data_IF_575675732052
#
_entry.id   IF_575675732052
#
_cell.length_a   1.000
_cell.length_b   1.000
_cell.length_c   1.000
_cell.angle_alpha   90.00
_cell.angle_beta   90.00
_cell.angle_gamma   90.00
#
_symmetry.space_group_name_H-M   'P 1'
#
loop_
_entity.id
_entity.type
_entity.pdbx_description
1 polymer ?
#
# COMPACT_ATOMS: atom_id res chain seq x y z
N UNK A 1 15.49 -5.40 22.16
CA UNK A 1 14.32 -4.13 21.77
C UNK A 1 15.13 -3.66 20.68
N UNK A 2 14.21 -4.03 19.02
CA UNK A 2 14.49 -3.16 18.04
C UNK A 2 14.31 -1.70 18.37
N UNK A 3 15.38 -0.84 17.96
CA UNK A 3 15.41 0.49 17.50
C UNK A 3 13.92 1.27 16.85
N UNK A 4 13.94 2.39 17.28
CA UNK A 4 12.86 3.30 16.44
C UNK A 4 13.09 3.44 15.23
N UNK A 5 14.51 3.36 14.79
CA UNK A 5 15.23 3.19 13.62
C UNK A 5 14.94 1.83 12.82
N UNK A 6 14.81 0.81 13.60
CA UNK A 6 15.00 -0.54 12.99
C UNK A 6 13.19 -0.93 12.74
N UNK A 7 11.94 0.05 13.86
CA UNK A 7 10.94 0.08 13.09
C UNK A 7 10.59 0.49 12.30
N UNK A 8 11.03 1.29 11.78
CA UNK A 8 10.42 2.47 10.79
C UNK A 8 11.22 2.12 9.41
N UNK A 9 12.48 1.39 9.56
CA UNK A 9 12.95 0.60 8.46
C UNK A 9 11.93 -0.71 7.96
N UNK A 10 11.41 -1.56 8.94
CA UNK A 10 10.43 -2.14 8.68
C UNK A 10 8.68 -1.26 8.01
N UNK A 11 8.81 -0.36 8.44
CA UNK A 11 7.65 0.33 8.05
C UNK A 11 7.96 1.04 6.56
N UNK A 12 9.23 1.29 6.26
CA UNK A 12 9.36 1.62 4.53
C UNK A 12 9.81 0.45 3.93
N UNK A 13 10.04 -0.99 3.89
CA UNK A 13 10.02 -1.98 3.58
C UNK A 13 8.67 -2.81 3.55
N UNK A 14 7.61 -2.69 4.01
CA UNK A 14 6.03 -2.06 4.45
C UNK A 14 5.29 -1.61 3.27
N UNK A 15 5.76 -0.48 3.33
CA UNK A 15 5.64 0.57 2.06
C UNK A 15 6.22 -0.18 0.80
N UNK A 16 7.18 -0.68 0.68
CA UNK A 16 7.94 -1.09 -0.80
C UNK A 16 6.80 -1.94 -1.25
N UNK A 17 6.41 -3.00 -0.07
CA UNK A 17 5.55 -4.35 -0.39
C UNK A 17 4.47 -3.78 -0.95
N UNK A 18 3.88 -2.81 -0.48
CA UNK A 18 2.87 -2.41 -0.66
C UNK A 18 2.54 -2.04 -2.91
N UNK A 19 3.96 -1.22 -2.55
CA UNK A 19 4.09 -0.47 -4.24
C UNK A 19 3.96 -1.59 -4.95
N UNK A 20 5.02 -2.46 -4.94
CA UNK A 20 5.38 -3.94 -5.73
C UNK A 20 4.34 -4.96 -5.99
N UNK A 21 3.22 -4.77 -5.05
CA UNK A 21 2.37 -5.59 -4.96
C UNK A 21 0.95 -4.72 -5.94
N UNK A 22 1.29 -3.93 -6.27
CA UNK A 22 -0.02 -2.68 -6.86
C UNK A 22 -0.99 -2.27 -6.11
N UNK A 23 -0.63 -3.03 -4.41
CA UNK A 23 -1.90 -2.42 -3.74
C UNK A 23 -2.32 -1.24 -3.42
N UNK A 24 -1.34 0.35 -3.75
CA UNK A 24 -1.43 1.56 -3.34
C UNK A 24 -0.63 2.06 -3.29
N UNK A 25 -0.74 3.59 -3.00
CA UNK A 25 0.44 4.87 -2.42
C UNK A 25 1.87 3.67 -1.40
N UNK A 26 2.85 4.48 -1.46
CA UNK A 26 4.02 4.42 -1.12
C UNK A 26 4.39 4.75 0.70
N UNK A 27 2.98 4.05 1.10
CA UNK A 27 2.94 4.66 2.93
C UNK A 27 3.19 3.05 3.36
N UNK A 28 3.76 2.79 4.64
CA UNK A 28 3.87 1.15 5.39
C UNK A 28 4.04 2.02 6.75
N UNK A 29 3.42 1.14 7.50
CA UNK A 29 3.35 1.31 8.86
C UNK A 29 3.47 -0.24 9.51
N UNK A 30 4.18 0.66 11.11
CA UNK A 30 4.68 -0.91 11.69
C UNK A 30 3.32 -0.09 12.97
N UNK A 31 3.10 -1.38 13.70
CA UNK A 31 2.39 -1.17 15.25
C UNK A 31 3.35 -2.20 16.35
N UNK A 32 3.91 -1.65 17.07
CA UNK A 32 4.74 -2.11 18.44
C UNK A 32 3.98 -1.80 19.81
N UNK A 33 4.03 -2.40 20.52
CA UNK A 33 3.70 -3.09 21.78
C UNK A 33 5.15 -3.94 22.65
N UNK A 34 5.53 -2.76 23.68
CA UNK A 34 6.58 -3.71 24.28
C UNK A 34 7.71 -4.02 23.49
N UNK A 35 8.10 -3.32 22.53
CA UNK A 35 9.17 -3.42 21.86
C UNK A 35 9.02 -4.67 20.77
N UNK A 36 7.95 -4.93 20.73
CA UNK A 36 7.27 -6.37 19.75
C UNK A 36 5.95 -5.65 18.96
N UNK A 37 6.46 -6.49 17.32
CA UNK A 37 5.21 -6.18 16.11
C UNK A 37 4.24 -6.87 16.34
N UNK A 38 2.85 -5.75 16.76
CA UNK A 38 1.59 -6.29 16.81
C UNK A 38 0.93 -6.48 15.91
N UNK A 39 1.42 -5.70 14.28
CA UNK A 39 0.92 -5.31 13.02
C UNK A 39 1.91 -4.88 12.17
N UNK A 40 1.73 -4.88 11.15
CA UNK A 40 1.81 -4.35 9.65
C UNK A 40 0.86 -3.98 9.55
N UNK A 41 0.96 -2.75 8.04
CA UNK A 41 0.03 -2.35 6.93
C UNK A 41 0.85 -1.59 6.51
N UNK A 42 0.22 -1.36 4.86
CA UNK A 42 0.30 -0.53 4.04
C UNK A 42 -0.47 -0.04 3.39
N UNK A 43 -0.48 0.95 2.45
CA UNK A 43 -1.45 1.58 1.70
C UNK A 43 -2.35 0.82 1.22
N UNK A 44 -3.58 0.30 0.95
CA UNK A 44 -4.31 -0.36 -0.05
C UNK A 44 -5.13 -0.28 -0.66
N UNK A 45 -5.45 1.29 -1.04
CA UNK A 45 -6.73 2.18 -1.37
C UNK A 45 -6.88 1.66 -2.76
N UNK A 46 -5.84 1.18 -3.86
CA UNK A 46 -5.93 0.51 -4.95
C UNK A 46 -6.91 -0.98 -4.34
N UNK A 47 -5.99 -1.60 -4.05
CA UNK A 47 -6.86 -2.85 -3.82
C UNK A 47 -7.90 -3.45 -3.34
N UNK A 48 -8.60 -2.47 -2.50
CA UNK A 48 -9.86 -2.87 -1.77
C UNK A 48 -10.77 -1.64 -1.99
N UNK A 49 -10.18 -1.15 -3.17
CA UNK A 49 -11.26 0.33 -3.32
C UNK A 49 -11.74 1.04 -2.07
N UNK A 50 -10.84 1.25 -1.49
CA UNK A 50 -11.80 1.68 -0.24
C UNK A 50 -10.50 3.49 -0.40
N UNK A 51 -10.62 4.58 -0.28
CA UNK A 51 -10.03 5.31 -0.02
C UNK A 51 -9.46 6.00 1.83
N UNK A 52 -10.27 4.91 2.35
CA UNK A 52 -9.70 5.02 3.81
C UNK A 52 -8.47 3.99 4.41
N UNK A 53 -8.13 3.20 3.09
CA UNK A 53 -7.35 1.85 3.58
C UNK A 53 -5.75 2.21 3.35
N UNK A 54 -5.34 3.48 4.07
CA UNK A 54 -4.04 3.65 4.11
C UNK A 54 -3.69 3.05 5.17
N UNK A 55 -2.02 2.71 5.22
CA UNK A 55 -0.87 2.08 5.68
C UNK A 55 -1.27 2.30 7.53
N UNK A 56 -1.29 3.38 8.16
CA UNK A 56 -1.84 3.81 9.45
C UNK A 56 -3.42 3.32 9.62
N UNK A 57 -4.14 3.31 8.95
CA UNK A 57 -5.59 3.00 9.30
C UNK A 57 -5.44 1.30 9.48
N UNK A 58 -4.87 1.21 8.50
CA UNK A 58 -4.51 -0.63 7.83
C UNK A 58 -4.01 -1.84 9.02
N UNK A 59 -2.92 -0.53 9.46
CA UNK A 59 -2.12 -1.06 10.78
C UNK A 59 -2.68 -1.32 12.12
N UNK A 60 -4.01 0.39 12.38
CA UNK A 60 -4.65 -0.30 13.34
C UNK A 60 -5.59 -0.94 13.49
N UNK A 61 -6.42 -1.13 12.30
CA UNK A 61 -7.21 -2.35 11.84
C UNK A 61 -6.85 -3.65 12.50
N UNK A 62 -5.88 -4.11 11.65
CA UNK A 62 -5.30 -5.05 12.43
C UNK A 62 -4.87 -5.46 13.87
N UNK A 63 -3.44 -4.14 14.48
CA UNK A 63 -4.07 -4.52 15.47
C UNK A 63 -4.82 -4.34 16.66
N UNK A 64 -6.17 -3.95 16.34
CA UNK A 64 -6.95 -3.74 17.28
C UNK A 64 -7.74 -5.09 16.93
N UNK A 65 -7.53 -5.74 16.10
CA UNK A 65 -8.37 -7.05 15.89
C UNK A 65 -7.86 -8.19 16.62
N UNK A 66 -5.89 -8.18 16.60
CA UNK A 66 -5.04 -8.90 16.95
C UNK A 66 -5.08 -9.34 18.77
N UNK A 67 -4.87 -7.51 19.36
CA UNK A 67 -5.32 -7.78 20.25
C UNK A 67 -6.62 -7.59 21.08
N UNK A 68 -7.64 -7.77 20.56
CA UNK A 68 -8.91 -7.94 20.73
C UNK A 68 -9.25 -6.19 21.67
N UNK A 69 -8.72 -5.41 21.03
CA UNK A 69 -9.14 -4.38 21.90
C UNK A 69 -9.34 -3.18 20.88
N UNK A 70 -9.95 -1.57 20.98
CA UNK A 70 -9.75 -0.66 20.50
C UNK A 70 -9.09 0.38 20.64
N UNK A 71 -8.73 0.29 22.22
CA UNK A 71 -7.27 0.84 22.36
C UNK A 71 -6.04 0.65 22.70
N UNK A 72 -5.23 1.69 22.03
CA UNK A 72 -3.62 0.88 21.23
C UNK A 72 -2.75 2.08 22.73
N UNK A 73 -3.10 2.82 23.63
CA UNK A 73 -2.04 3.41 24.51
C UNK A 73 -0.99 3.21 24.90
N UNK A 74 -0.89 1.76 25.15
CA UNK A 74 0.46 1.21 25.32
C UNK A 74 1.08 0.51 23.87
N UNK A 75 0.60 1.23 22.70
CA UNK A 75 1.46 1.22 21.91
C UNK A 75 1.76 2.09 20.91
N UNK A 76 3.02 1.77 20.31
CA UNK A 76 3.81 2.78 19.59
C UNK A 76 3.40 2.42 18.30
N UNK A 77 3.29 3.70 16.93
CA UNK A 77 3.16 3.38 15.68
C UNK A 77 4.38 3.68 15.31
N UNK A 78 4.95 3.52 14.16
CA UNK A 78 5.48 4.07 13.22
C UNK A 78 5.36 3.35 11.92
N UNK A 79 5.49 4.95 11.06
CA UNK A 79 4.93 4.90 9.97
C UNK A 79 6.58 5.92 8.72
N UNK A 80 6.94 5.39 7.69
CA UNK A 80 7.42 5.71 6.58
C UNK A 80 7.34 7.33 6.68
N UNK A 81 5.75 7.75 6.79
CA UNK A 81 5.63 9.11 6.18
C UNK A 81 4.92 9.82 7.35
N UNK A 82 5.04 11.08 7.51
CA UNK A 82 4.02 11.90 8.58
C UNK A 82 2.56 11.42 8.25
N UNK A 83 1.85 11.31 9.49
CA UNK A 83 0.63 11.19 9.11
C UNK A 83 -0.64 12.10 8.33
N UNK A 84 -1.50 11.71 7.36
CA UNK A 84 -2.39 12.65 7.07
C UNK A 84 -3.28 12.90 7.67
N UNK A 85 -4.18 14.06 7.71
CA UNK A 85 -5.26 14.68 8.19
C UNK A 85 -6.13 13.52 8.89
N UNK A 86 -6.17 12.38 8.12
CA UNK A 86 -7.24 10.77 8.06
C UNK A 86 -6.60 10.37 10.03
N UNK A 87 -5.48 10.09 9.32
CA UNK A 87 -4.57 8.86 9.86
C UNK A 87 -4.27 9.61 11.36
N UNK A 88 -3.90 10.78 11.67
CA UNK A 88 -3.93 11.60 12.55
C UNK A 88 -5.19 11.45 13.59
N UNK A 89 -6.60 11.80 12.91
CA UNK A 89 -8.09 11.12 13.57
C UNK A 89 -8.30 10.00 14.15
N UNK A 90 -7.67 8.64 13.54
CA UNK A 90 -7.76 7.30 13.47
C UNK A 90 -7.01 7.13 14.61
N UNK A 91 -5.68 7.37 14.49
CA UNK A 91 -4.37 7.63 15.97
C UNK A 91 -5.07 8.12 17.03
N UNK A 92 -5.83 9.16 17.34
CA UNK A 92 -5.95 9.58 18.41
C UNK A 92 -7.55 8.85 19.12
N UNK A 93 -8.30 8.15 18.07
CA UNK A 93 -9.35 7.57 18.45
C UNK A 93 -8.87 6.45 19.48
N UNK A 94 -7.99 5.95 18.39
CA UNK A 94 -7.34 4.24 19.12
C UNK A 94 -6.57 4.94 20.43
N UNK A 95 -6.64 5.83 20.42
CA UNK A 95 -5.54 6.25 21.59
C UNK A 95 -3.91 5.57 21.47
N UNK A 96 -3.38 5.41 20.24
CA UNK A 96 -2.08 5.08 20.22
C UNK A 96 -1.05 6.48 20.85
N UNK A 97 -0.25 5.19 22.07
CA UNK A 97 0.39 6.02 22.91
C UNK A 97 1.68 6.96 22.34
N UNK A 98 2.49 6.68 21.15
CA UNK A 98 3.15 7.61 20.56
C UNK A 98 3.29 6.96 18.80
N UNK A 99 3.62 8.17 18.27
CA UNK A 99 3.80 7.87 16.86
C UNK A 99 5.20 8.14 16.35
N UNK A 100 5.90 7.54 15.85
CA UNK A 100 7.46 7.87 15.33
C UNK A 100 7.30 7.89 13.44
N UNK A 101 7.90 8.87 12.96
CA UNK A 101 7.86 8.74 11.28
C UNK A 101 9.45 9.41 11.30
N UNK A 102 9.57 8.99 9.47
CA UNK A 102 10.61 9.19 9.38
C UNK A 102 10.51 10.36 7.90
N UNK A 103 9.90 10.55 7.63
CA UNK A 103 9.98 11.82 6.25
C UNK A 103 8.47 12.90 6.80
N UNK A 104 8.50 13.93 6.23
CA UNK A 104 7.37 15.06 6.18
C UNK A 104 5.66 14.49 5.61
N UNK A 105 4.96 15.25 5.57
CA UNK A 105 4.08 15.53 4.41
C UNK A 105 5.06 16.33 3.35
N UNK A 106 5.86 17.20 3.79
CA UNK A 106 6.18 18.26 2.55
C UNK A 106 7.14 17.18 1.86
N UNK A 107 7.94 16.73 2.55
CA UNK A 107 9.23 15.87 1.73
C UNK A 107 8.57 14.76 0.67
N UNK A 108 7.56 14.45 1.44
CA UNK A 108 6.77 13.09 0.30
C UNK A 108 6.53 13.76 -1.26
N UNK A 109 5.56 15.26 -1.05
CA UNK A 109 4.94 15.70 -1.70
C UNK A 109 6.10 16.46 -2.59
N UNK A 110 6.93 16.64 -2.12
CA UNK A 110 7.99 17.49 -2.92
C UNK A 110 8.50 15.77 -4.02
N UNK A 111 8.88 14.86 -3.67
CA UNK A 111 9.37 13.90 -4.87
C UNK A 111 8.42 13.47 -5.66
N UNK A 112 7.14 13.32 -4.96
CA UNK A 112 5.48 12.80 -6.09
C UNK A 112 5.09 13.55 -6.99
N UNK A 113 5.06 15.08 -6.47
CA UNK A 113 4.41 16.27 -7.18
C UNK A 113 3.10 16.36 -6.53
N UNK A 114 2.62 15.44 -5.86
CA UNK A 114 0.88 15.41 -5.63
C UNK A 114 1.05 17.06 -4.42
N UNK A 115 -0.64 17.52 -4.84
CA UNK A 115 -1.12 18.76 -4.82
C UNK A 115 -2.07 18.32 -3.26
N UNK A 116 -1.87 17.53 -2.76
CA UNK A 116 -2.77 16.98 -1.63
C UNK A 116 -2.37 18.02 -0.39
N UNK A 117 -1.60 18.64 -0.01
CA UNK A 117 -1.13 20.02 0.10
C UNK A 117 -2.85 20.61 0.37
N UNK A 118 -3.42 21.01 -0.82
CA UNK A 118 -4.88 21.27 -0.08
C UNK A 118 -5.42 20.68 1.08
N UNK A 119 -5.86 19.66 1.18
CA UNK A 119 -6.36 18.83 2.41
C UNK A 119 -5.52 19.08 3.57
N UNK A 120 -4.38 18.78 3.39
CA UNK A 120 -3.25 19.06 4.06
C UNK A 120 -2.96 20.41 5.24
N UNK A 121 -3.30 21.29 4.59
CA UNK A 121 -3.28 22.76 4.48
C UNK A 121 -4.56 23.17 4.87
N UNK A 122 -5.63 22.75 4.68
CA UNK A 122 -7.33 23.07 5.60
C UNK A 122 -7.35 22.26 6.30
N UNK A 123 -6.85 21.30 7.11
CA UNK A 123 -6.91 20.84 8.25
C UNK A 123 -5.60 21.41 9.20
N UNK A 124 -4.55 21.80 8.49
CA UNK A 124 -3.39 21.87 9.85
C UNK A 124 -3.99 22.66 10.72
N UNK A 125 -5.15 23.47 11.04
CA UNK A 125 -5.32 24.32 12.29
C UNK A 125 -5.16 23.46 13.48
N UNK A 126 -5.25 22.45 13.76
CA UNK A 126 -5.14 21.75 14.53
C UNK A 126 -3.89 20.86 15.25
N UNK A 127 -3.69 21.01 16.43
CA UNK A 127 -2.37 20.58 17.47
C UNK A 127 -3.04 19.16 17.33
N UNK A 128 -1.60 18.70 16.91
CA UNK A 128 -1.52 17.02 17.09
C UNK A 128 -1.99 16.52 18.41
N UNK A 129 -2.77 15.71 18.71
CA UNK A 129 -3.41 14.91 20.34
C UNK A 129 -2.37 14.21 20.68
N UNK A 130 -1.80 13.40 19.96
CA UNK A 130 -0.96 11.87 20.31
C UNK A 130 0.49 12.62 20.10
N UNK A 131 1.36 12.25 21.01
CA UNK A 131 3.14 12.51 20.60
C UNK A 131 3.85 12.11 19.74
N UNK A 132 4.59 12.96 19.01
CA UNK A 132 4.18 12.49 17.65
C UNK A 132 6.47 12.85 17.43
N UNK A 133 7.24 11.86 17.21
CA UNK A 133 8.57 12.04 17.04
C UNK A 133 9.38 12.04 15.41
N UNK A 134 9.79 12.53 15.02
CA UNK A 134 10.27 12.82 13.61
C UNK A 134 11.97 12.43 13.98
N UNK A 135 11.85 10.98 13.10
CA UNK A 135 13.78 10.46 13.03
C UNK A 135 13.61 10.78 11.89
N UNK A 136 14.73 11.87 11.18
CA UNK A 136 14.97 11.77 9.81
C UNK A 136 15.32 10.72 9.31
N UNK A 137 15.43 9.74 8.40
CA UNK A 137 15.59 8.69 7.65
C UNK A 137 16.22 8.96 6.18
N UNK A 138 17.93 8.97 5.46
CA UNK A 138 17.78 8.67 4.50
C UNK A 138 17.33 7.63 3.38
N UNK A 139 16.80 6.38 3.67
CA UNK A 139 16.08 5.57 3.49
C UNK A 139 14.59 5.83 3.94
N UNK A 140 14.23 6.90 4.01
CA UNK A 140 12.61 7.33 4.28
C UNK A 140 11.82 7.74 2.94
N UNK A 141 12.90 8.07 1.97
CA UNK A 141 12.27 8.54 0.89
C UNK A 141 11.95 7.42 -0.14
N UNK A 142 12.73 6.47 -0.21
CA UNK A 142 13.06 5.21 -1.03
C UNK A 142 11.65 4.58 -1.84
N UNK A 143 10.74 4.65 -0.78
CA UNK A 143 9.25 4.03 -1.31
C UNK A 143 8.43 5.45 -2.32
N UNK A 144 8.83 7.02 -2.12
CA UNK A 144 8.13 7.85 -2.64
C UNK A 144 9.09 7.85 -3.94
N UNK A 145 10.29 7.69 -4.23
CA UNK A 145 10.92 7.76 -5.12
C UNK A 145 10.67 6.21 -6.34
N UNK A 146 10.62 5.50 -5.74
CA UNK A 146 10.22 3.77 -6.34
C UNK A 146 8.76 4.25 -6.75
N UNK A 147 8.03 4.86 -6.20
CA UNK A 147 6.18 4.54 -6.68
C UNK A 147 6.06 6.20 -7.39
N UNK A 148 6.84 7.13 -7.78
CA UNK A 148 7.23 7.73 -8.79
C UNK A 148 7.64 7.23 -10.01
N UNK A 149 8.66 6.91 -9.77
CA UNK A 149 9.28 5.84 -11.21
C UNK A 149 7.86 4.67 -11.84
N UNK A 150 7.28 4.00 -10.87
CA UNK A 150 6.37 3.08 -11.08
C UNK A 150 5.18 3.92 -11.47
N UNK A 151 4.90 4.74 -11.05
CA UNK A 151 3.33 6.19 -11.10
C UNK A 151 3.19 6.04 -12.68
N UNK A 152 3.80 5.92 -13.83
CA UNK A 152 3.82 5.46 -15.33
C UNK A 152 2.80 4.17 -15.50
N UNK A 153 3.17 2.79 -14.93
CA UNK A 153 2.53 1.64 -14.59
C UNK A 153 1.48 1.62 -13.76
N UNK A 154 1.01 1.51 -12.20
CA UNK A 154 0.22 1.53 -11.22
C UNK A 154 -0.98 2.30 -11.62
N UNK A 155 -1.35 3.16 -12.24
CA UNK A 155 -2.10 4.49 -12.54
C UNK A 155 -3.05 3.74 -13.93
N UNK A 156 -1.72 3.50 -14.61
CA UNK A 156 -2.29 3.51 -16.40
C UNK A 156 -3.10 2.14 -16.17
N UNK A 157 -2.37 1.03 -15.38
CA UNK A 157 -3.67 -0.07 -15.18
C UNK A 157 -4.70 0.06 -15.09
N UNK A 158 -4.60 0.87 -13.87
CA UNK A 158 -6.51 1.62 -13.82
C UNK A 158 -7.41 2.45 -14.37
N UNK A 159 -6.54 2.95 -15.46
CA UNK A 159 -7.31 3.40 -16.37
C UNK A 159 -6.98 3.23 -17.73
N UNK A 160 -7.05 1.69 -18.25
CA UNK A 160 -6.92 0.99 -19.05
C UNK A 160 -8.59 0.93 -19.53
N UNK A 161 -9.52 1.25 -20.58
CA UNK A 161 -10.33 0.95 -20.51
C UNK A 161 -10.89 -0.64 -20.44
N UNK A 162 -12.35 -0.97 -20.09
CA UNK A 162 -12.31 -2.42 -19.29
C UNK A 162 -12.23 -3.35 -21.11
N UNK A 163 -11.11 -3.63 -20.92
CA UNK A 163 -10.96 -4.44 -22.51
C UNK A 163 -10.21 -4.37 -23.07
N UNK A 164 -8.62 -4.09 -22.65
CA UNK A 164 -7.47 -4.37 -23.54
C UNK A 164 -6.87 -5.28 -22.29
N UNK A 165 -6.51 -6.69 -22.42
CA UNK A 165 -5.93 -7.54 -22.40
C UNK A 165 -4.21 -7.52 -22.54
N UNK A 166 -3.30 -7.29 -21.91
CA UNK A 166 -1.80 -6.78 -21.69
C UNK A 166 -1.56 -8.05 -22.45
N UNK A 167 -1.28 -7.83 -24.29
CA UNK A 167 -0.59 -9.24 -24.83
C UNK A 167 -1.15 -8.91 -26.53
N UNK A 168 -1.49 -7.97 -27.08
CA UNK A 168 -1.36 -6.97 -28.31
C UNK A 168 -0.63 -5.91 -28.51
N UNK A 169 0.20 -6.32 -29.09
CA UNK A 169 1.08 -5.24 -29.44
C UNK A 169 0.84 -4.48 -30.69
N UNK A 170 0.65 -3.03 -30.64
CA UNK A 170 0.19 -2.07 -31.52
C UNK A 170 1.32 -1.73 -32.80
N UNK A 171 1.22 -2.11 -33.81
CA UNK A 171 2.50 -1.99 -34.78
C UNK A 171 1.78 -0.39 -35.39
N UNK A 172 3.08 -0.01 -35.42
CA UNK A 172 3.24 1.55 -35.95
C UNK A 172 4.52 2.19 -36.07
N UNK A 173 5.36 2.14 -36.97
CA UNK A 173 6.37 3.21 -37.51
C UNK A 173 8.08 2.91 -37.27
N UNK A 174 8.29 3.23 -38.24
CA UNK A 174 8.20 2.57 -39.45
C UNK A 174 10.20 2.05 -40.49
N UNK A 175 9.74 1.61 -41.22
CA UNK A 175 10.68 1.13 -42.61
C UNK A 175 12.03 1.28 -42.35
N UNK A 176 12.94 0.34 -42.14
CA UNK A 176 14.23 0.01 -42.96
C UNK A 176 14.42 -0.99 -43.63
N UNK A 177 14.53 -1.28 -45.02
CA UNK A 177 14.53 -1.94 -45.72
C UNK A 177 16.07 -3.07 -45.52
N UNK A 178 16.19 -4.11 -45.65
CA UNK A 178 17.17 -5.24 -45.99
C UNK A 178 16.67 -6.17 -46.50
N UNK A 179 17.48 -6.68 -47.35
CA UNK A 179 17.02 -7.68 -48.57
C UNK A 179 17.14 -8.81 -48.03
N UNK A 180 16.78 -10.30 -48.40
CA UNK A 180 16.45 -11.14 -48.67
C UNK A 180 17.56 -12.07 -48.02
N UNK A 181 17.17 -13.96 -47.49
CA UNK A 181 16.50 -14.69 -48.45
C UNK A 181 15.74 -15.91 -47.54
N UNK A 182 14.50 -16.71 -47.74
CA UNK A 182 13.98 -17.88 -47.53
C UNK A 182 15.04 -18.79 -46.74
N UNK A 183 13.94 -19.31 -46.12
CA UNK A 183 14.02 -20.89 -46.00
C UNK A 183 12.84 -21.22 -44.31
N UNK A 184 11.79 -22.14 -44.94
CA UNK A 184 11.03 -23.16 -44.31
C UNK A 184 10.42 -23.31 -42.67
N UNK A 185 9.17 -23.41 -42.63
CA UNK A 185 8.33 -23.59 -41.80
C UNK A 185 8.50 -25.01 -41.14
N UNK A 186 8.51 -25.33 -39.48
CA UNK A 186 7.93 -26.48 -38.87
C UNK A 186 7.25 -26.33 -37.99
N UNK A 187 6.10 -26.83 -37.95
CA UNK A 187 5.04 -27.45 -37.26
C UNK A 187 5.39 -27.38 -35.75
N UNK A 188 4.42 -27.22 -34.51
CA UNK A 188 4.67 -26.87 -33.08
C UNK A 188 4.08 -28.41 -32.39
N UNK A 189 5.11 -28.53 -31.58
CA UNK A 189 5.01 -29.67 -31.06
C UNK A 189 4.31 -29.22 -29.52
N UNK A 190 3.47 -29.81 -29.48
CA UNK A 190 2.20 -30.25 -28.33
C UNK A 190 2.99 -30.63 -26.64
N UNK A 191 2.75 -29.65 -25.49
CA UNK A 191 3.40 -30.09 -24.35
C UNK A 191 1.80 -30.47 -23.46
N UNK A 192 2.20 -30.77 -22.57
CA UNK A 192 0.68 -32.03 -22.03
C UNK A 192 0.26 -31.19 -20.78
N UNK A 193 -1.16 -31.09 -20.96
CA UNK A 193 -2.31 -30.20 -19.96
C UNK A 193 -2.01 -31.19 -18.32
N UNK A 194 -1.85 -30.16 -17.80
CA UNK A 194 -2.25 -30.85 -16.49
C UNK A 194 -3.25 -30.46 -15.94
N UNK A 195 -4.28 -31.63 -15.79
CA UNK A 195 -5.37 -31.44 -15.11
C UNK A 195 -5.59 -32.11 -13.64
N UNK A 196 -6.04 -31.06 -12.46
CA UNK A 196 -6.47 -31.58 -11.43
C UNK A 196 -8.23 -31.14 -11.60
N UNK A 197 -8.67 -31.79 -11.84
CA UNK A 197 -10.49 -31.79 -11.43
C UNK A 197 -10.54 -32.18 -9.93
N UNK A 198 -12.03 -31.19 -9.25
CA UNK A 198 -12.54 -31.45 -8.16
C UNK A 198 -11.82 -31.82 -6.92
N UNK A 199 -12.03 -31.30 -5.74
CA UNK A 199 -13.35 -31.59 -4.54
C UNK A 199 -14.64 -30.21 -4.63
N UNK A 200 -15.20 -30.73 -4.71
CA UNK A 200 -16.38 -29.98 -4.02
C UNK A 200 -16.80 -29.59 -2.51
N UNK A 201 -17.47 -28.55 -2.61
CA UNK A 201 -18.70 -28.21 -1.92
C UNK A 201 -18.44 -28.45 -0.47
N UNK A 202 -18.57 -27.52 0.52
CA UNK A 202 -19.24 -27.67 1.64
C UNK A 202 -19.71 -25.98 2.02
N UNK A 203 -21.20 -26.28 1.25
CA UNK A 203 -22.08 -25.42 1.75
C UNK A 203 -22.69 -25.37 3.10
N UNK A 204 -22.39 -24.51 3.95
CA UNK A 204 -23.20 -24.30 5.02
C UNK A 204 -23.87 -22.84 5.39
N UNK A 205 -25.08 -22.80 5.27
CA UNK A 205 -25.82 -21.94 5.82
C UNK A 205 -25.97 -21.59 6.83
N UNK A 206 -25.47 -20.15 7.24
CA UNK A 206 -25.93 -19.48 8.85
C UNK A 206 -26.36 -18.66 8.23
N UNK A 207 -27.59 -18.06 8.21
CA UNK A 207 -28.77 -16.89 7.86
C UNK A 207 -28.49 -16.16 9.08
N UNK A 208 -27.76 -14.25 8.40
CA UNK A 208 -28.22 -13.69 8.97
C UNK A 208 -29.61 -12.53 9.10
N UNK A 209 -30.58 -12.76 10.29
CA UNK A 209 -31.67 -12.58 10.99
C UNK A 209 -31.05 -10.65 10.64
N UNK A 210 -31.71 -10.39 10.18
CA UNK A 210 -31.60 -8.54 9.99
C UNK A 210 -31.96 -7.72 11.67
N UNK A 211 -31.25 -7.03 12.11
CA UNK A 211 -32.43 -6.34 13.53
C UNK A 211 -32.34 -4.63 12.67
N UNK A 212 -33.16 -3.74 12.29
CA UNK A 212 -34.01 -2.74 12.18
C UNK A 212 -34.84 -2.71 13.40
N UNK A 213 -34.15 -1.67 14.01
CA UNK A 213 -35.39 -0.44 14.40
C UNK A 213 -34.08 0.04 15.45
#
# INVERSE_FOLDING_TARGET
>A
MPTDEEMLDMAIDEALLGIRSGHGGPFGCVIAKDGEVVALGHNRVLADNDPTAHGEVSAIRRACGILGTIDLSECTLYTNSEPCPMCKAAISWAKVGKVVYAVTMRDANDVLGFKDLRMSEAMAKREDLTPSKRIPMERGLEPFEEYRDLRGHIYRSLHAPAGIQPGQSAAGAPMVRNHTTSSTAMTPMTAPTFTTDLVSSVIVSGGWKGLGV
#
